data_IF_215832731185
#
_entry.id   IF_215832731185
#
_cell.length_a   1.000
_cell.length_b   1.000
_cell.length_c   1.000
_cell.angle_alpha   90.00
_cell.angle_beta   90.00
_cell.angle_gamma   90.00
#
_symmetry.space_group_name_H-M   'P 1'
#
loop_
_entity.id
_entity.type
_entity.pdbx_description
1 polymer ?
#
# COMPACT_ATOMS: atom_id res chain seq x y z
N UNK A 1 -48.90 2.43 -1.46
CA UNK A 1 -48.16 2.04 -0.49
C UNK A 1 -47.29 2.76 -0.13
N UNK A 2 -46.28 3.28 -0.88
CA UNK A 2 -45.46 4.71 -0.95
C UNK A 2 -45.68 5.91 0.04
N UNK A 3 -47.03 6.02 0.19
CA UNK A 3 -47.59 7.24 0.92
C UNK A 3 -47.60 6.82 2.45
N UNK A 4 -47.85 5.80 2.56
CA UNK A 4 -47.78 5.18 3.86
C UNK A 4 -46.42 4.77 4.42
N UNK A 5 -45.20 4.35 3.58
CA UNK A 5 -43.78 4.05 4.38
C UNK A 5 -43.64 5.74 4.18
N UNK A 6 -43.40 6.75 3.65
CA UNK A 6 -42.95 7.71 3.93
C UNK A 6 -43.81 8.51 5.34
N UNK A 7 -45.51 8.19 5.72
CA UNK A 7 -45.82 8.44 6.87
C UNK A 7 -44.87 7.94 7.70
N UNK A 8 -45.09 6.45 8.22
CA UNK A 8 -44.19 5.68 9.10
C UNK A 8 -42.76 6.01 9.22
N UNK A 9 -42.54 6.46 8.28
CA UNK A 9 -40.62 6.90 8.52
C UNK A 9 -40.87 8.60 9.33
N UNK A 10 -41.72 8.95 9.10
CA UNK A 10 -41.77 10.66 10.12
C UNK A 10 -42.49 10.29 11.16
N UNK A 11 -43.03 9.54 11.31
CA UNK A 11 -43.92 9.17 12.42
C UNK A 11 -43.28 9.44 14.17
N UNK A 12 -43.91 9.53 14.99
CA UNK A 12 -43.14 9.15 16.26
C UNK A 12 -42.73 7.76 16.93
N UNK A 13 -43.41 6.74 16.08
CA UNK A 13 -43.47 5.52 16.91
C UNK A 13 -41.93 4.49 16.91
N UNK A 14 -41.84 4.08 17.94
CA UNK A 14 -40.41 2.99 18.11
C UNK A 14 -40.07 2.41 17.09
N UNK A 15 -39.03 2.27 16.89
CA UNK A 15 -38.43 1.35 15.50
C UNK A 15 -38.74 -0.03 15.82
N UNK A 16 -39.39 -0.21 16.40
CA UNK A 16 -39.86 -1.90 16.41
C UNK A 16 -41.08 -1.78 15.78
N UNK A 17 -41.95 -0.86 15.76
CA UNK A 17 -43.60 -0.76 15.21
C UNK A 17 -42.68 -0.20 14.13
N UNK A 18 -42.30 0.91 13.65
CA UNK A 18 -41.60 1.31 12.46
C UNK A 18 -41.36 -0.42 11.90
N UNK A 19 -40.58 -0.85 12.24
CA UNK A 19 -40.51 -2.13 11.46
C UNK A 19 -41.50 -3.16 11.19
N UNK A 20 -41.73 -3.42 12.25
CA UNK A 20 -43.73 -4.25 11.71
C UNK A 20 -44.28 -3.67 10.81
N UNK A 21 -44.85 -2.10 10.92
CA UNK A 21 -45.48 -2.08 9.72
C UNK A 21 -44.54 -1.62 8.18
N UNK A 22 -43.03 -1.51 8.32
CA UNK A 22 -42.50 -1.54 6.97
C UNK A 22 -42.27 -3.61 6.38
N UNK A 23 -42.54 -4.31 7.84
CA UNK A 23 -43.03 -5.72 6.78
C UNK A 23 -43.69 -6.15 6.28
N UNK A 24 -45.08 -5.76 6.63
CA UNK A 24 -46.30 -5.39 6.26
C UNK A 24 -46.13 -4.80 4.76
N UNK A 25 -45.24 -3.73 4.49
CA UNK A 25 -45.48 -2.89 3.21
C UNK A 25 -44.17 -4.00 2.48
N UNK A 26 -43.42 -4.76 2.75
CA UNK A 26 -42.59 -5.72 2.09
C UNK A 26 -43.52 -7.09 2.04
N UNK A 27 -44.12 -7.72 2.88
CA UNK A 27 -45.44 -9.03 2.59
C UNK A 27 -46.14 -8.37 1.32
N UNK A 28 -46.51 -6.96 1.02
CA UNK A 28 -47.48 -6.62 0.19
C UNK A 28 -46.76 -6.59 -1.32
N UNK A 29 -45.80 -6.47 -1.44
CA UNK A 29 -44.88 -6.63 -2.68
C UNK A 29 -45.28 -7.70 -4.12
N UNK A 30 -45.93 -8.88 -3.66
CA UNK A 30 -46.02 -9.57 -4.51
C UNK A 30 -47.21 -9.52 -5.33
N UNK A 31 -47.90 -8.80 -4.80
CA UNK A 31 -49.05 -8.61 -5.39
C UNK A 31 -49.02 -7.34 -6.81
N UNK A 32 -50.01 -7.83 -7.39
CA UNK A 32 -49.63 -6.95 -8.72
C UNK A 32 -49.96 -5.67 -9.11
N UNK A 33 -48.80 -4.69 -8.70
CA UNK A 33 -49.12 -3.23 -9.24
C UNK A 33 -49.11 -2.66 -9.99
N UNK A 34 -49.48 -1.60 -10.40
CA UNK A 34 -49.55 -0.85 -11.81
C UNK A 34 -48.63 0.19 -11.53
N UNK A 35 -47.94 0.07 -13.02
CA UNK A 35 -46.64 0.89 -13.18
C UNK A 35 -46.52 2.04 -12.36
N UNK A 36 -47.27 3.03 -12.21
CA UNK A 36 -47.10 3.96 -11.54
C UNK A 36 -46.57 3.57 -9.85
N UNK A 37 -47.55 3.09 -9.42
CA UNK A 37 -47.26 2.48 -8.31
C UNK A 37 -45.60 1.63 -7.62
N UNK A 38 -44.92 1.24 -8.60
CA UNK A 38 -43.74 0.30 -8.82
C UNK A 38 -42.82 1.78 -8.82
N UNK A 39 -43.41 2.81 -9.47
CA UNK A 39 -42.30 3.88 -9.82
C UNK A 39 -42.05 4.63 -8.57
N UNK A 40 -43.24 5.13 -7.63
CA UNK A 40 -43.44 5.84 -6.62
C UNK A 40 -42.80 5.21 -5.47
N UNK A 41 -43.14 3.29 -5.38
CA UNK A 41 -42.24 3.10 -3.96
C UNK A 41 -40.80 3.01 -4.62
N UNK A 42 -40.05 3.00 -5.58
CA UNK A 42 -39.34 2.98 -6.26
C UNK A 42 -38.46 4.26 -5.72
N UNK A 43 -38.87 5.40 -6.36
CA UNK A 43 -38.64 6.71 -5.64
C UNK A 43 -38.41 6.52 -4.16
N UNK A 44 -39.21 6.74 -3.76
CA UNK A 44 -39.22 6.55 -2.37
C UNK A 44 -38.38 5.59 -1.26
N UNK A 45 -38.62 4.50 -1.60
CA UNK A 45 -37.39 3.59 -1.02
C UNK A 45 -35.73 3.68 -1.86
N UNK A 46 -35.84 4.31 -2.95
CA UNK A 46 -34.46 5.47 -3.22
C UNK A 46 -34.03 6.28 -2.29
N UNK A 47 -34.97 6.94 -2.16
CA UNK A 47 -34.81 8.57 -1.45
C UNK A 47 -34.54 7.77 -0.13
N UNK A 48 -35.13 6.83 0.74
CA UNK A 48 -34.93 6.60 1.93
C UNK A 48 -33.66 5.99 2.05
N UNK A 49 -33.51 4.97 1.16
CA UNK A 49 -31.89 4.44 1.20
C UNK A 49 -30.66 5.38 1.18
N UNK A 50 -30.71 6.40 0.02
CA UNK A 50 -29.95 7.46 0.02
C UNK A 50 -29.19 8.51 0.80
N UNK A 51 -31.00 8.98 1.13
CA UNK A 51 -31.24 9.87 2.19
C UNK A 51 -30.96 9.57 3.38
N UNK A 52 -31.84 8.79 3.99
CA UNK A 52 -32.29 8.11 5.40
C UNK A 52 -31.20 9.08 6.26
N UNK A 53 -31.61 9.34 7.06
CA UNK A 53 -31.14 10.03 8.22
C UNK A 53 -30.44 9.01 9.47
N UNK A 54 -31.07 8.18 9.65
CA UNK A 54 -30.78 7.37 10.16
C UNK A 54 -30.41 5.96 9.49
N UNK A 55 -29.56 4.61 10.66
CA UNK A 55 -29.07 3.53 9.47
C UNK A 55 -30.18 2.65 9.35
N UNK A 56 -31.53 2.80 9.91
CA UNK A 56 -32.58 1.89 9.91
C UNK A 56 -33.26 2.91 9.24
N UNK A 57 -33.15 3.91 8.81
CA UNK A 57 -34.12 4.11 7.26
C UNK A 57 -33.76 4.11 6.32
N UNK A 58 -32.86 3.49 6.11
CA UNK A 58 -31.53 3.18 4.76
C UNK A 58 -31.76 2.03 4.75
N UNK A 59 -31.52 1.17 5.92
CA UNK A 59 -32.08 -0.44 6.11
C UNK A 59 -33.26 -0.41 5.24
N UNK A 60 -34.65 0.03 5.46
CA UNK A 60 -35.73 0.39 5.73
C UNK A 60 -35.59 0.06 3.68
N UNK A 61 -35.06 1.47 3.65
CA UNK A 61 -35.22 1.66 1.74
C UNK A 61 -34.22 0.82 1.21
N UNK A 62 -33.43 0.30 1.56
CA UNK A 62 -32.98 -0.86 0.87
C UNK A 62 -33.71 -2.37 0.55
N UNK A 63 -34.56 -2.50 1.82
CA UNK A 63 -35.26 -3.80 1.58
C UNK A 63 -36.30 -3.93 1.08
N UNK A 64 -37.38 -2.69 1.47
CA UNK A 64 -38.11 -2.33 0.69
C UNK A 64 -38.03 -1.96 -0.80
N UNK A 65 -36.85 -1.87 -1.45
CA UNK A 65 -36.34 -1.72 -2.76
C UNK A 65 -35.35 -2.97 -3.26
N UNK A 66 -35.51 -3.85 -2.50
CA UNK A 66 -35.10 -5.28 -2.88
C UNK A 66 -36.48 -6.13 -2.96
N UNK A 67 -37.15 -6.48 -2.06
CA UNK A 67 -38.79 -6.90 -2.09
C UNK A 67 -39.35 -6.60 -3.21
N UNK A 68 -39.57 -5.32 -3.95
CA UNK A 68 -40.07 -5.03 -5.14
C UNK A 68 -39.49 -4.89 -6.18
N UNK A 69 -38.49 -5.01 -6.26
CA UNK A 69 -37.27 -5.46 -7.28
C UNK A 69 -37.82 -6.64 -7.64
N UNK A 70 -38.01 -7.76 -6.50
CA UNK A 70 -37.51 -9.08 -6.98
C UNK A 70 -38.98 -9.31 -7.51
N UNK A 71 -40.04 -8.95 -7.45
CA UNK A 71 -41.45 -9.48 -7.53
C UNK A 71 -42.22 -8.36 -8.99
N UNK A 72 -41.14 -7.30 -9.55
CA UNK A 72 -41.16 -6.00 -10.45
C UNK A 72 -40.36 -5.46 -11.11
N UNK A 73 -39.70 -7.20 -11.75
CA UNK A 73 -38.30 -6.54 -12.31
C UNK A 73 -38.09 -5.81 -13.96
N UNK A 74 -39.37 -5.76 -14.86
CA UNK A 74 -39.57 -5.31 -15.57
C UNK A 74 -39.44 -3.79 -15.80
N UNK A 75 -40.52 -3.17 -14.28
CA UNK A 75 -40.69 -1.91 -14.25
C UNK A 75 -39.17 -1.14 -13.50
N UNK A 76 -38.51 -2.21 -12.37
CA UNK A 76 -37.30 -2.27 -12.12
C UNK A 76 -36.56 -1.30 -12.80
N UNK A 77 -36.33 -2.54 -13.91
CA UNK A 77 -35.32 -2.38 -15.05
C UNK A 77 -35.36 -0.87 -15.53
N UNK A 78 -36.48 -0.73 -16.12
CA UNK A 78 -37.04 0.76 -16.53
C UNK A 78 -36.53 1.65 -15.43
N UNK A 79 -36.82 1.55 -14.26
CA UNK A 79 -36.27 3.07 -13.52
C UNK A 79 -35.02 3.05 -13.15
N UNK A 80 -34.11 1.63 -12.77
CA UNK A 80 -32.43 1.33 -12.76
C UNK A 80 -32.29 1.33 -14.50
N UNK A 81 -31.84 2.53 -14.87
CA UNK A 81 -31.65 2.51 -16.37
C UNK A 81 -29.91 3.00 -16.11
N UNK A 82 -29.51 3.01 -17.51
CA UNK A 82 -28.31 3.78 -17.46
C UNK A 82 -27.86 5.33 -17.62
N UNK A 83 -29.46 5.94 -17.84
CA UNK A 83 -29.36 7.47 -17.71
C UNK A 83 -29.50 7.65 -16.16
N UNK A 84 -30.03 7.26 -15.65
CA UNK A 84 -30.27 7.20 -13.82
C UNK A 84 -28.76 6.70 -12.84
N UNK A 85 -28.40 5.83 -13.19
CA UNK A 85 -26.81 5.60 -12.94
C UNK A 85 -25.66 6.33 -13.04
N UNK A 86 -26.38 6.49 -14.28
CA UNK A 86 -25.23 7.87 -14.87
C UNK A 86 -25.12 9.31 -14.18
N UNK A 87 -26.14 9.71 -14.22
CA UNK A 87 -27.03 10.90 -12.75
C UNK A 87 -26.48 10.33 -12.05
N UNK A 88 -26.35 9.81 -10.99
CA UNK A 88 -25.85 9.35 -9.80
C UNK A 88 -24.52 9.42 -9.62
N UNK A 89 -23.69 8.73 -10.56
CA UNK A 89 -22.12 9.13 -10.75
C UNK A 89 -21.28 9.98 -11.38
N UNK A 90 -22.50 10.79 -11.69
CA UNK A 90 -22.06 12.54 -12.22
C UNK A 90 -22.19 13.45 -11.43
N UNK A 91 -23.44 13.04 -10.58
CA UNK A 91 -24.19 14.62 -10.26
C UNK A 91 -24.33 14.14 -8.72
N UNK A 92 -24.87 12.89 -8.23
CA UNK A 92 -24.99 12.31 -7.40
C UNK A 92 -26.47 12.11 -6.65
N UNK A 93 -27.02 12.26 -5.87
CA UNK A 93 -28.50 12.13 -5.53
C UNK A 93 -28.58 13.25 -4.31
N UNK A 94 -29.88 14.42 -4.67
CA UNK A 94 -29.98 15.50 -3.48
C UNK A 94 -28.87 15.91 -3.16
N UNK A 95 -29.07 15.56 -1.46
CA UNK A 95 -27.36 16.48 -0.79
C UNK A 95 -25.77 15.54 -0.83
N UNK A 96 -26.49 14.75 -1.62
CA UNK A 96 -25.13 13.47 -1.94
C UNK A 96 -24.26 14.03 -3.00
N UNK A 97 -23.81 14.08 -2.52
CA UNK A 97 -22.00 14.46 -4.26
C UNK A 97 -21.95 13.26 -5.07
N UNK A 98 -21.32 13.04 -5.89
CA UNK A 98 -20.64 12.00 -6.72
C UNK A 98 -19.77 11.06 -6.32
N UNK A 99 -19.39 11.43 -5.48
CA UNK A 99 -18.24 10.50 -4.78
C UNK A 99 -18.61 10.12 -3.27
N UNK A 100 -20.30 10.06 -3.06
CA UNK A 100 -20.48 9.51 -1.80
C UNK A 100 -20.24 8.20 -1.70
N UNK A 101 -19.59 7.43 -0.69
CA UNK A 101 -19.93 5.36 -0.56
C UNK A 101 -21.56 5.14 -0.95
N UNK A 102 -22.69 5.76 -0.38
CA UNK A 102 -24.02 5.41 -0.18
C UNK A 102 -24.52 4.94 -1.99
N UNK A 103 -24.11 6.13 -2.85
CA UNK A 103 -24.22 5.52 -4.30
C UNK A 103 -24.12 4.46 -5.13
N UNK A 104 -22.23 4.22 -4.58
CA UNK A 104 -22.03 2.77 -4.92
C UNK A 104 -22.84 1.63 -4.17
N UNK A 105 -23.09 1.63 -3.09
CA UNK A 105 -23.51 0.54 -1.99
C UNK A 105 -25.24 0.85 -3.10
N UNK A 106 -25.74 1.93 -3.36
CA UNK A 106 -27.03 1.46 -3.66
C UNK A 106 -26.97 0.64 -5.39
N UNK A 107 -25.86 1.31 -6.69
CA UNK A 107 -25.39 0.77 -7.16
C UNK A 107 -25.42 -0.69 -7.22
N UNK A 108 -24.59 -1.14 -6.76
CA UNK A 108 -24.35 -2.77 -6.21
C UNK A 108 -25.33 -3.46 -5.77
N UNK A 109 -26.46 -3.17 -5.20
CA UNK A 109 -27.67 -3.55 -4.87
C UNK A 109 -28.28 -3.55 -6.22
N UNK A 110 -29.23 -2.29 -6.96
CA UNK A 110 -30.05 -2.31 -7.90
C UNK A 110 -29.48 -3.47 -9.33
N UNK A 111 -28.12 -3.32 -9.54
CA UNK A 111 -27.66 -4.69 -10.16
C UNK A 111 -27.86 -5.92 -10.04
N UNK A 112 -28.34 -6.55 -8.33
CA UNK A 112 -27.98 -7.93 -8.52
C UNK A 112 -29.57 -7.87 -9.22
N UNK A 113 -30.66 -6.95 -9.58
CA UNK A 113 -31.62 -7.28 -10.06
C UNK A 113 -32.10 -7.05 -11.69
N UNK A 114 -30.47 -6.82 -11.97
CA UNK A 114 -30.51 -6.17 -13.53
C UNK A 114 -29.50 -6.80 -14.88
N UNK A 115 -29.17 -7.01 -13.30
CA UNK A 115 -27.57 -8.37 -14.07
C UNK A 115 -27.91 -9.17 -15.26
N UNK A 116 -28.66 -10.09 -14.97
CA UNK A 116 -29.39 -10.86 -16.15
C UNK A 116 -30.48 -10.83 -16.70
N UNK A 117 -31.11 -9.28 -16.74
CA UNK A 117 -31.92 -8.33 -17.95
C UNK A 117 -30.95 -7.82 -19.31
N UNK A 118 -32.12 -8.26 -20.29
CA UNK A 118 -31.39 -7.51 -21.80
C UNK A 118 -30.49 -6.22 -21.54
N UNK A 119 -30.81 -5.25 -20.84
CA UNK A 119 -30.14 -4.14 -20.44
C UNK A 119 -29.16 -3.80 -19.40
N UNK A 120 -28.36 -5.40 -19.28
CA UNK A 120 -27.20 -5.76 -18.40
C UNK A 120 -26.13 -5.02 -19.18
N UNK A 121 -26.18 -5.49 -20.31
CA UNK A 121 -24.91 -5.17 -21.36
C UNK A 121 -24.48 -3.71 -21.64
N UNK A 122 -25.24 -3.36 -21.66
CA UNK A 122 -25.03 -1.68 -21.83
C UNK A 122 -24.94 -0.49 -20.32
N UNK A 123 -25.56 -1.47 -19.25
CA UNK A 123 -25.41 -0.87 -18.34
C UNK A 123 -23.57 -1.19 -17.72
N UNK A 124 -23.54 -2.92 -17.58
CA UNK A 124 -21.86 -2.87 -17.31
C UNK A 124 -21.20 -2.37 -18.64
N UNK A 125 -21.08 -2.24 -19.82
CA UNK A 125 -20.32 -0.99 -20.35
C UNK A 125 -20.21 0.21 -20.03
N UNK A 126 -21.04 1.30 -19.38
CA UNK A 126 -20.98 1.87 -18.92
C UNK A 126 -20.31 2.21 -17.29
N UNK A 127 -20.51 0.88 -17.03
CA UNK A 127 -19.95 1.08 -15.58
C UNK A 127 -18.50 1.19 -15.55
N UNK A 128 -17.80 0.02 -17.11
CA UNK A 128 -16.66 0.03 -16.96
C UNK A 128 -16.02 1.41 -17.07
N UNK A 129 -16.68 2.09 -18.07
CA UNK A 129 -16.16 3.86 -18.49
C UNK A 129 -16.22 4.65 -17.14
N UNK A 130 -17.18 4.65 -16.41
CA UNK A 130 -17.48 5.66 -15.40
C UNK A 130 -16.19 4.63 -13.79
N UNK A 131 -16.24 3.75 -13.64
CA UNK A 131 -15.12 3.04 -12.95
C UNK A 131 -13.39 3.36 -12.79
N UNK A 132 -13.05 3.61 -14.62
CA UNK A 132 -12.26 4.23 -15.03
C UNK A 132 -12.25 5.19 -14.24
N UNK A 133 -12.86 6.52 -15.15
CA UNK A 133 -13.02 7.59 -14.98
C UNK A 133 -13.13 8.20 -13.14
N UNK A 134 -13.52 7.26 -12.57
CA UNK A 134 -13.71 7.47 -10.97
C UNK A 134 -11.75 6.91 -10.19
N UNK A 135 -11.60 6.17 -10.64
CA UNK A 135 -10.13 5.96 -10.48
C UNK A 135 -9.29 7.03 -10.56
N UNK A 136 -9.47 7.52 -12.10
CA UNK A 136 -8.76 9.00 -12.71
C UNK A 136 -8.79 9.97 -12.46
N UNK A 137 -10.18 10.36 -11.43
CA UNK A 137 -10.43 11.48 -10.29
C UNK A 137 -9.31 11.13 -9.04
N UNK A 138 -8.71 10.03 -8.58
CA UNK A 138 -7.60 9.75 -7.61
C UNK A 138 -9.25 9.82 -6.03
N UNK A 139 -9.86 8.84 -6.05
CA UNK A 139 -10.90 9.01 -5.35
C UNK A 139 -9.80 8.12 -3.95
N UNK A 140 -10.69 8.32 -2.61
CA UNK A 140 -10.09 7.90 -1.56
C UNK A 140 -9.66 6.00 -0.91
N UNK A 141 -9.39 5.86 -0.26
CA UNK A 141 -9.36 4.26 0.20
C UNK A 141 -10.73 4.16 0.29
N UNK A 142 -11.83 4.66 1.31
CA UNK A 142 -12.81 4.03 1.25
C UNK A 142 -14.15 3.58 0.12
N UNK A 143 -13.30 4.93 -0.70
CA UNK A 143 -14.18 4.94 -2.34
C UNK A 143 -13.88 3.45 -3.05
N UNK A 144 -12.54 3.48 -3.32
CA UNK A 144 -11.88 2.44 -3.80
C UNK A 144 -12.37 0.73 -3.29
N UNK A 145 -12.67 0.75 -1.96
CA UNK A 145 -13.11 -0.58 -1.13
C UNK A 145 -14.24 -0.46 -1.82
N UNK A 146 -15.48 0.55 -2.08
CA UNK A 146 -16.44 0.08 -2.56
C UNK A 146 -16.38 -0.32 -4.09
N UNK A 147 -15.37 0.59 -4.97
CA UNK A 147 -15.49 -0.05 -6.06
C UNK A 147 -14.78 -1.35 -6.55
N UNK A 148 -13.91 -1.74 -5.49
CA UNK A 148 -13.33 -2.79 -5.06
C UNK A 148 -14.34 -4.35 -5.06
N UNK A 149 -15.32 -3.86 -4.12
CA UNK A 149 -16.82 -4.40 -4.37
C UNK A 149 -17.22 -4.71 -5.16
N UNK A 150 -17.45 -3.75 -5.77
CA UNK A 150 -18.41 -3.39 -7.22
C UNK A 150 -17.51 -4.70 -8.32
N UNK A 151 -16.46 -4.80 -8.37
CA UNK A 151 -15.77 -5.49 -9.05
C UNK A 151 -15.81 -6.75 -9.11
N UNK A 152 -15.65 -7.17 -8.09
CA UNK A 152 -15.91 -8.42 -7.08
C UNK A 152 -16.88 -9.08 -7.46
N UNK A 153 -17.60 -8.27 -7.21
CA UNK A 153 -19.22 -9.08 -7.61
C UNK A 153 -20.00 -8.96 -9.37
N UNK A 154 -19.35 -8.31 -9.96
CA UNK A 154 -19.83 -7.90 -11.44
C UNK A 154 -18.43 -7.56 -12.23
N UNK A 155 -17.45 -8.81 -12.08
CA UNK A 155 -16.45 -8.43 -13.41
C UNK A 155 -16.80 -7.72 -14.51
N UNK A 156 -17.60 -7.94 -15.48
CA UNK A 156 -17.97 -7.65 -16.23
C UNK A 156 -17.86 -5.78 -16.18
N UNK A 157 -17.88 -5.19 -15.00
CA UNK A 157 -17.78 -3.89 -15.15
C UNK A 157 -16.05 -3.24 -14.74
N UNK A 158 -15.30 -4.64 -14.68
CA UNK A 158 -13.82 -3.99 -14.90
C UNK A 158 -13.47 -3.53 -16.20
N UNK A 159 -12.48 -2.32 -16.87
CA UNK A 159 -12.12 -1.97 -17.97
C UNK A 159 -11.56 -3.21 -18.66
N UNK A 160 -11.94 -2.90 -20.13
CA UNK A 160 -11.35 -4.18 -21.32
C UNK A 160 -10.80 -3.46 -22.01
N UNK A 161 -9.69 -4.40 -22.85
CA UNK A 161 -8.42 -4.14 -24.14
C UNK A 161 -7.41 -3.02 -23.11
N UNK A 162 -7.28 -2.11 -24.17
CA UNK A 162 -6.24 -1.29 -24.08
C UNK A 162 -6.47 -0.56 -22.48
N UNK A 163 -7.35 -0.30 -22.13
CA UNK A 163 -8.17 0.66 -20.53
C UNK A 163 -7.57 -0.06 -19.48
N UNK A 164 -7.38 -1.39 -19.70
CA UNK A 164 -6.86 -2.06 -18.61
C UNK A 164 -5.28 -1.37 -17.59
N UNK A 165 -4.57 -1.10 -18.91
CA UNK A 165 -3.46 -0.59 -18.54
C UNK A 165 -3.27 0.51 -17.55
N UNK A 166 -4.30 1.73 -18.09
CA UNK A 166 -4.62 2.85 -17.47
C UNK A 166 -4.87 2.94 -16.41
N UNK A 167 -6.41 1.44 -16.25
CA UNK A 167 -7.11 1.65 -14.97
C UNK A 167 -5.71 0.93 -13.84
N UNK A 168 -5.07 0.22 -14.09
CA UNK A 168 -4.04 -0.19 -13.33
C UNK A 168 -2.80 0.93 -12.65
N UNK A 169 -3.14 1.93 -13.46
CA UNK A 169 -1.84 3.00 -13.22
C UNK A 169 -2.62 4.06 -12.49
N UNK A 170 -3.57 4.37 -13.05
CA UNK A 170 -4.36 5.47 -12.26
C UNK A 170 -4.51 4.98 -11.25
N UNK A 171 -5.04 3.63 -10.63
CA UNK A 171 -5.26 2.66 -9.32
C UNK A 171 -4.10 3.23 -8.84
N UNK A 172 -2.73 2.68 -9.11
CA UNK A 172 -1.42 3.01 -8.39
C UNK A 172 -1.59 3.91 -7.95
N UNK A 173 -1.52 5.54 -8.73
CA UNK A 173 -0.89 6.42 -8.21
C UNK A 173 -2.40 6.85 -7.57
N UNK A 174 -3.44 6.77 -7.55
CA UNK A 174 -4.22 7.05 -6.38
C UNK A 174 -4.15 6.23 -4.86
N UNK A 175 -3.42 5.19 -4.84
CA UNK A 175 -2.84 4.33 -3.36
C UNK A 175 -1.95 5.27 -3.43
N UNK A 176 -0.97 5.59 -3.98
CA UNK A 176 -0.04 6.50 -3.18
C UNK A 176 -0.17 7.72 -2.86
N UNK A 177 -1.43 8.20 -2.81
CA UNK A 177 -1.81 9.22 -2.39
C UNK A 177 -2.71 9.16 -0.74
N UNK A 178 -2.63 7.82 -0.78
CA UNK A 178 -3.43 7.29 0.76
C UNK A 178 -2.98 7.82 1.69
N UNK A 179 -3.71 8.60 2.68
CA UNK A 179 -3.18 8.45 3.82
C UNK A 179 -4.06 8.24 4.97
N UNK A 180 -3.97 7.91 6.27
CA UNK A 180 -4.63 8.08 7.55
C UNK A 180 -4.39 9.28 8.21
N UNK A 181 -5.07 9.61 8.51
CA UNK A 181 -5.11 10.73 9.27
C UNK A 181 -5.70 11.07 10.77
N UNK A 182 -6.28 9.46 11.32
CA UNK A 182 -6.70 9.26 12.41
C UNK A 182 -5.65 7.91 13.33
N UNK A 183 -5.22 8.21 14.49
CA UNK A 183 -4.16 7.38 15.31
C UNK A 183 -5.37 6.30 15.87
N UNK A 184 -6.35 6.11 15.79
CA UNK A 184 -7.31 5.40 16.66
C UNK A 184 -6.86 4.21 15.70
N UNK A 185 -6.81 3.13 16.65
CA UNK A 185 -6.82 1.65 15.88
C UNK A 185 -7.40 1.01 15.12
N UNK A 186 -8.93 1.30 15.57
CA UNK A 186 -9.99 1.23 15.20
C UNK A 186 -10.21 1.62 13.11
N UNK A 187 -9.61 2.76 13.58
CA UNK A 187 -9.31 3.50 11.86
C UNK A 187 -8.68 2.99 11.20
N UNK A 188 -7.25 2.95 11.89
CA UNK A 188 -5.75 2.32 11.39
C UNK A 188 -6.05 0.86 11.01
N UNK A 189 -7.06 0.06 11.31
CA UNK A 189 -7.51 -1.17 11.08
C UNK A 189 -8.48 -1.17 9.77
N UNK A 190 -9.35 -0.77 9.91
CA UNK A 190 -10.79 -0.24 8.53
C UNK A 190 -9.34 0.37 7.55
N UNK A 191 -8.88 1.60 7.92
CA UNK A 191 -7.45 1.89 6.92
C UNK A 191 -7.26 0.75 5.91
N UNK A 192 -5.95 0.03 6.61
CA UNK A 192 -5.59 -1.14 5.93
C UNK A 192 -6.69 -2.02 5.34
N UNK A 193 -7.69 -2.40 5.59
CA UNK A 193 -8.42 -3.04 4.92
C UNK A 193 -9.27 -2.30 3.48
N UNK A 194 -9.29 -1.22 3.66
CA UNK A 194 -9.48 -0.28 2.38
C UNK A 194 -8.75 -0.65 1.25
N UNK A 195 -7.01 -0.39 2.25
CA UNK A 195 -6.32 -0.54 0.90
C UNK A 195 -5.94 -1.78 0.62
N UNK A 196 -6.42 -2.63 1.09
CA UNK A 196 -5.98 -4.22 0.74
C UNK A 196 -6.94 -4.52 -0.10
N UNK A 197 -8.27 -4.00 0.03
CA UNK A 197 -9.37 -4.10 -1.12
C UNK A 197 -9.09 -3.59 -2.37
N UNK A 198 -8.35 -2.21 -2.25
CA UNK A 198 -8.40 -1.27 -3.42
C UNK A 198 -6.73 -2.17 -4.00
N UNK A 199 -6.23 -2.15 -3.57
CA UNK A 199 -4.92 -3.24 -4.16
C UNK A 199 -5.66 -4.30 -4.96
N UNK A 200 -6.17 -5.28 -4.21
CA UNK A 200 -6.49 -6.25 -4.49
C UNK A 200 -7.57 -6.02 -5.84
N UNK A 201 -7.83 -4.98 -6.22
CA UNK A 201 -8.62 -4.77 -7.64
C UNK A 201 -7.10 -5.33 -8.92
N UNK A 202 -5.79 -4.59 -8.02
CA UNK A 202 -5.09 -5.33 -9.09
C UNK A 202 -4.63 -6.45 -9.36
N UNK A 203 -4.52 -7.28 -8.10
CA UNK A 203 -4.48 -8.65 -8.31
C UNK A 203 -5.52 -9.35 -9.29
N UNK A 204 -6.88 -8.68 -9.00
CA UNK A 204 -7.91 -9.23 -9.91
C UNK A 204 -7.60 -9.07 -11.75
N UNK A 205 -7.45 -7.89 -11.85
CA UNK A 205 -7.09 -7.76 -13.10
C UNK A 205 -5.83 -8.37 -13.59
N UNK A 206 -4.91 -8.55 -12.75
CA UNK A 206 -3.54 -9.57 -13.19
C UNK A 206 -3.57 -10.64 -13.44
N UNK A 207 -4.40 -10.83 -12.72
CA UNK A 207 -4.77 -12.92 -12.72
C UNK A 207 -5.34 -13.08 -14.30
N UNK A 208 -6.04 -11.90 -14.45
CA UNK A 208 -6.54 -12.23 -15.86
C UNK A 208 -5.95 -11.52 -17.16
N UNK A 209 -4.97 -11.02 -17.04
CA UNK A 209 -3.88 -10.11 -17.75
C UNK A 209 -2.81 -9.52 -17.42
N UNK A 210 -1.95 -11.02 -17.49
CA UNK A 210 -0.39 -10.67 -17.28
C UNK A 210 0.14 -9.58 -17.92
N UNK A 211 -0.07 -9.30 -19.09
CA UNK A 211 0.41 -8.41 -19.84
C UNK A 211 0.69 -7.03 -19.52
N UNK A 212 -0.06 -6.63 -18.56
CA UNK A 212 -0.39 -5.58 -17.71
C UNK A 212 0.52 -5.16 -16.72
N UNK A 213 0.77 -6.20 -16.18
CA UNK A 213 2.06 -6.18 -14.77
C UNK A 213 3.07 -5.34 -15.23
N UNK A 214 4.21 -5.37 -16.42
CA UNK A 214 4.87 -4.84 -16.49
C UNK A 214 4.63 -3.03 -16.60
N UNK A 215 4.03 -2.68 -17.14
CA UNK A 215 3.64 -1.30 -17.41
C UNK A 215 2.78 -0.82 -16.41
N UNK A 216 2.27 -1.63 -15.24
CA UNK A 216 2.08 -1.04 -14.07
C UNK A 216 2.44 -1.13 -13.12
N UNK A 217 3.71 -1.84 -12.68
CA UNK A 217 5.49 -1.57 -12.41
C UNK A 217 6.05 -0.55 -12.85
N UNK A 218 6.17 0.00 -14.28
CA UNK A 218 6.84 0.83 -14.26
C UNK A 218 6.18 2.34 -14.24
N UNK A 219 4.89 1.99 -13.58
CA UNK A 219 4.17 3.60 -13.13
C UNK A 219 4.46 3.23 -11.82
N UNK A 220 4.52 2.27 -11.09
CA UNK A 220 4.82 1.77 -9.45
C UNK A 220 6.23 2.56 -9.68
N UNK A 221 7.27 2.26 -10.53
CA UNK A 221 8.37 2.82 -10.40
C UNK A 221 8.95 4.62 -10.41
N UNK A 222 8.09 4.41 -11.53
CA UNK A 222 8.16 6.53 -11.77
C UNK A 222 7.52 7.00 -10.03
N UNK A 223 6.42 6.57 -9.84
CA UNK A 223 6.24 7.25 -8.49
C UNK A 223 7.26 7.09 -7.27
N UNK A 224 7.47 5.93 -7.13
CA UNK A 224 8.62 5.71 -6.34
C UNK A 224 10.21 6.70 -6.20
N UNK A 225 10.31 6.58 -7.81
CA UNK A 225 11.66 7.42 -7.83
C UNK A 225 11.25 9.05 -8.13
N UNK A 226 10.24 9.47 -8.13
CA UNK A 226 10.18 10.96 -7.97
C UNK A 226 10.73 11.41 -7.29
N UNK A 227 11.40 12.43 -7.14
CA UNK A 227 11.42 13.84 -5.96
C UNK A 227 10.37 14.38 -5.37
N UNK A 228 10.01 13.71 -4.31
CA UNK A 228 9.03 14.13 -3.66
C UNK A 228 9.01 15.10 -2.23
N UNK A 229 9.30 16.32 -2.22
CA UNK A 229 9.11 17.02 -0.44
C UNK A 229 7.51 16.92 -0.01
N UNK A 230 7.77 16.66 1.45
CA UNK A 230 6.41 16.65 2.28
C UNK A 230 5.13 16.34 1.66
N UNK A 231 3.97 16.79 1.64
CA UNK A 231 2.69 16.04 1.00
C UNK A 231 3.00 14.93 -0.30
N UNK A 232 4.38 15.61 -1.60
CA UNK A 232 4.20 15.15 -2.59
C UNK A 232 4.81 13.67 -2.44
N UNK A 233 5.22 13.31 -1.49
CA UNK A 233 6.20 11.71 -0.93
C UNK A 233 5.20 10.45 -1.11
N UNK A 234 4.92 10.09 -1.97
CA UNK A 234 4.11 8.66 -2.19
C UNK A 234 4.00 7.67 -0.57
N UNK A 235 2.37 7.75 -0.71
CA UNK A 235 2.25 6.76 0.58
C UNK A 235 3.09 4.95 0.52
N UNK A 236 2.93 4.73 1.65
CA UNK A 236 3.81 3.20 1.82
C UNK A 236 2.61 2.70 1.43
N UNK A 237 1.22 2.32 1.33
CA UNK A 237 0.08 1.97 0.80
C UNK A 237 0.41 1.30 0.01
N UNK A 238 1.53 1.70 -0.97
CA UNK A 238 2.30 1.38 -2.31
C UNK A 238 2.81 -0.11 -1.71
N UNK A 239 3.47 -0.20 -0.75
CA UNK A 239 3.95 -1.55 -0.28
C UNK A 239 2.92 -2.71 -0.47
N UNK A 240 1.38 -2.47 -0.67
CA UNK A 240 0.40 -3.34 -0.56
C UNK A 240 0.48 -4.03 -2.48
N UNK A 241 0.87 -3.28 -3.29
CA UNK A 241 0.75 -3.82 -4.48
C UNK A 241 1.72 -4.70 -4.94
N UNK A 242 2.86 -4.52 -4.82
CA UNK A 242 4.10 -5.67 -4.19
C UNK A 242 3.72 -7.01 -4.05
N UNK A 243 3.13 -7.34 -3.00
CA UNK A 243 2.84 -8.47 -2.81
C UNK A 243 2.01 -9.37 -3.48
N UNK A 244 0.78 -9.03 -4.72
CA UNK A 244 0.70 -9.42 -5.65
C UNK A 244 1.37 -10.03 -6.82
N UNK A 245 2.72 -9.35 -7.15
CA UNK A 245 3.92 -9.28 -8.09
C UNK A 245 4.08 -10.71 -8.20
N UNK A 246 4.29 -11.69 -9.21
CA UNK A 246 5.10 -13.34 -9.54
C UNK A 246 6.21 -12.85 -9.26
N UNK A 247 6.85 -13.77 -8.55
CA UNK A 247 8.06 -13.78 -8.30
C UNK A 247 8.82 -14.08 -9.12
N UNK A 248 8.39 -14.91 -10.11
CA UNK A 248 9.00 -15.05 -11.93
C UNK A 248 9.48 -13.95 -12.73
N UNK A 249 8.58 -12.81 -12.37
CA UNK A 249 8.54 -11.91 -13.16
C UNK A 249 9.87 -11.01 -12.13
N UNK A 250 10.62 -11.09 -11.15
CA UNK A 250 11.13 -10.16 -10.09
C UNK A 250 12.47 -10.17 -10.89
N UNK A 251 13.03 -11.12 -11.18
CA UNK A 251 14.89 -10.85 -12.03
C UNK A 251 14.53 -10.39 -13.41
N UNK A 252 13.48 -10.29 -14.47
CA UNK A 252 12.71 -9.30 -15.57
C UNK A 252 13.16 -8.07 -15.27
N UNK A 253 12.49 -7.54 -14.04
CA UNK A 253 12.12 -6.37 -13.52
C UNK A 253 12.75 -5.78 -13.18
N UNK A 254 13.62 -6.41 -12.00
CA UNK A 254 14.75 -5.39 -11.56
C UNK A 254 16.23 -5.39 -12.80
N UNK A 255 16.49 -6.13 -13.50
CA UNK A 255 16.96 -6.20 -14.45
C UNK A 255 16.86 -5.66 -15.55
N UNK A 256 15.61 -5.13 -15.89
CA UNK A 256 14.85 -3.90 -16.82
C UNK A 256 15.15 -2.60 -15.64
N UNK A 257 14.83 -2.50 -14.77
CA UNK A 257 15.32 -1.46 -13.88
C UNK A 257 16.74 -1.01 -13.69
N UNK A 258 17.29 -1.94 -13.27
CA UNK A 258 19.42 -1.48 -13.43
C UNK A 258 19.60 -1.45 -14.34
N UNK A 259 19.79 -1.91 -15.83
CA UNK A 259 20.00 -1.57 -17.09
C UNK A 259 19.31 -0.56 -17.91
N UNK A 260 18.17 0.32 -17.20
CA UNK A 260 17.81 1.29 -18.02
C UNK A 260 18.71 2.79 -17.80
N UNK A 261 18.60 3.27 -18.48
CA UNK A 261 20.27 4.17 -19.11
C UNK A 261 19.39 5.58 -18.88
N UNK A 262 17.63 5.73 -18.67
CA UNK A 262 17.40 6.81 -18.63
C UNK A 262 17.07 7.11 -17.08
N UNK A 263 17.44 6.03 -16.01
CA UNK A 263 16.88 6.27 -14.80
C UNK A 263 18.07 6.72 -14.02
N UNK A 264 17.91 7.88 -13.71
CA UNK A 264 19.34 8.48 -12.67
C UNK A 264 19.80 7.61 -11.50
N UNK A 265 21.16 8.11 -10.85
CA UNK A 265 21.28 7.01 -9.83
C UNK A 265 20.41 7.90 -8.92
N UNK A 266 20.15 9.06 -8.55
CA UNK A 266 19.21 9.65 -7.56
C UNK A 266 17.77 8.60 -7.52
N UNK A 267 17.36 9.36 -8.62
CA UNK A 267 16.07 8.32 -9.05
C UNK A 267 16.60 6.56 -7.85
N UNK A 268 17.09 6.08 -8.95
CA UNK A 268 17.37 4.76 -8.09
C UNK A 268 17.36 4.54 -6.89
N UNK A 269 18.28 5.41 -5.81
CA UNK A 269 18.40 5.76 -4.50
C UNK A 269 17.02 6.57 -3.83
N UNK A 270 16.25 6.63 -4.23
CA UNK A 270 15.17 7.58 -3.92
C UNK A 270 13.85 6.17 -3.74
N UNK A 271 13.84 5.38 -5.09
CA UNK A 271 13.51 4.43 -5.35
C UNK A 271 13.58 3.34 -4.06
N UNK A 272 14.89 2.68 -4.03
CA UNK A 272 15.39 1.95 -3.09
C UNK A 272 14.85 2.23 -1.62
N UNK A 273 15.48 4.03 -1.25
CA UNK A 273 14.99 4.16 0.25
C UNK A 273 13.30 4.13 0.79
N UNK A 274 12.23 4.23 -0.55
CA UNK A 274 10.81 4.23 0.02
C UNK A 274 10.63 2.91 0.29
N UNK A 275 11.08 1.81 -0.94
CA UNK A 275 10.66 0.55 -0.99
C UNK A 275 11.29 -0.02 0.68
N UNK A 276 12.61 0.76 0.79
CA UNK A 276 12.93 0.13 2.46
C UNK A 276 12.23 0.39 3.44
N UNK A 277 11.48 2.00 3.06
CA UNK A 277 10.23 2.60 3.98
C UNK A 277 9.24 1.44 4.09
N UNK A 278 8.57 1.17 3.01
CA UNK A 278 7.74 -0.58 3.10
C UNK A 278 7.63 -1.60 3.87
N UNK A 279 9.05 -1.60 4.33
CA UNK A 279 8.80 -2.55 5.82
C UNK A 279 7.79 -2.08 6.60
N UNK A 280 7.60 -0.40 6.72
CA UNK A 280 6.34 -0.22 7.81
C UNK A 280 5.17 -0.68 7.67
N UNK A 281 5.16 -1.16 6.56
CA UNK A 281 3.49 -1.49 6.08
C UNK A 281 2.95 -2.51 6.23
N UNK A 282 2.42 -3.18 7.31
CA UNK A 282 1.53 -4.11 7.45
C UNK A 282 0.96 -4.82 6.82
N UNK A 283 0.93 -6.17 6.67
CA UNK A 283 0.26 -7.18 6.42
C UNK A 283 1.02 -8.22 5.00
N UNK A 284 2.05 -6.77 4.79
CA UNK A 284 3.00 -7.33 3.35
C UNK A 284 3.85 -8.71 3.45
N UNK A 285 4.07 -9.14 2.35
CA UNK A 285 4.70 -10.43 2.10
C UNK A 285 5.63 -9.83 1.08
N UNK A 286 6.59 -10.74 1.22
CA UNK A 286 7.68 -10.77 -0.07
C UNK A 286 8.39 -9.52 -0.30
N UNK A 287 8.08 -8.00 0.39
CA UNK A 287 8.92 -7.22 0.33
C UNK A 287 9.85 -6.98 0.20
N UNK A 288 10.58 -8.02 1.71
CA UNK A 288 11.76 -8.15 1.86
C UNK A 288 12.95 -9.02 0.39
N UNK A 289 11.98 -9.88 -0.17
CA UNK A 289 12.71 -10.20 -1.53
C UNK A 289 12.80 -9.56 -2.80
N UNK A 290 11.73 -8.51 -2.72
CA UNK A 290 12.20 -7.28 -3.76
C UNK A 290 13.11 -6.26 -3.41
N UNK A 291 13.00 -5.84 -2.14
CA UNK A 291 14.37 -4.69 -1.73
C UNK A 291 15.74 -5.46 -2.25
N UNK A 292 15.77 -6.68 -1.93
CA UNK A 292 17.23 -7.47 -1.39
C UNK A 292 17.40 -7.75 -3.01
N UNK A 293 16.15 -8.31 -4.30
CA UNK A 293 16.91 -8.28 -5.50
C UNK A 293 17.18 -6.94 -6.35
N UNK A 294 16.55 -6.14 -5.91
CA UNK A 294 16.59 -4.94 -6.49
C UNK A 294 17.70 -4.21 -5.80
N UNK A 295 18.51 -4.43 -4.62
CA UNK A 295 19.65 -3.76 -4.02
C UNK A 295 20.87 -5.35 -5.11
N UNK A 296 20.52 -6.30 -5.18
CA UNK A 296 21.87 -6.84 -5.49
C UNK A 296 21.92 -6.82 -7.17
N UNK A 297 20.48 -6.27 -7.96
CA UNK A 297 20.62 -5.88 -8.63
C UNK A 297 21.93 -4.68 -9.35
N UNK A 298 21.45 -3.44 -8.77
CA UNK A 298 22.14 -2.40 -7.80
C UNK A 298 23.48 -2.80 -7.99
N UNK A 299 24.07 -3.81 -7.32
CA UNK A 299 24.88 -3.95 -7.19
C UNK A 299 25.93 -5.12 -8.21
N UNK A 300 25.22 -5.78 -9.26
CA UNK A 300 25.39 -6.30 -10.43
C UNK A 300 26.02 -4.79 -11.59
N UNK A 301 25.20 -3.94 -11.32
CA UNK A 301 25.81 -2.82 -12.18
C UNK A 301 26.54 -2.14 -11.47
N UNK A 302 27.46 -2.11 -10.65
CA UNK A 302 28.43 -1.35 -10.13
C UNK A 302 28.12 -0.01 -9.42
N UNK A 303 27.21 0.02 -8.95
CA UNK A 303 26.39 1.28 -8.68
C UNK A 303 26.24 1.21 -7.02
N UNK A 304 27.52 1.08 -6.36
CA UNK A 304 28.22 0.33 -4.93
C UNK A 304 27.86 1.71 -3.49
N UNK A 305 27.77 2.94 -4.44
CA UNK A 305 27.80 4.26 -4.14
C UNK A 305 26.02 4.70 -3.31
N UNK A 306 25.43 3.56 -4.10
CA UNK A 306 23.81 3.89 -4.21
C UNK A 306 23.19 3.02 -2.68
N UNK A 307 23.74 2.01 -2.61
CA UNK A 307 23.50 0.93 -1.41
C UNK A 307 24.09 1.38 -0.49
N UNK A 308 25.26 2.29 -0.31
CA UNK A 308 25.85 2.50 0.78
C UNK A 308 25.22 3.67 1.63
N UNK A 309 24.96 4.68 0.70
CA UNK A 309 24.08 5.79 0.68
C UNK A 309 22.64 5.36 1.29
N UNK A 310 22.03 4.42 0.61
CA UNK A 310 20.48 4.21 1.22
C UNK A 310 20.84 2.98 2.51
N UNK A 311 22.19 2.71 3.32
CA UNK A 311 22.47 1.96 4.01
C UNK A 311 22.44 2.86 5.30
N UNK A 312 23.35 3.51 5.04
CA UNK A 312 23.51 4.71 6.17
C UNK A 312 22.63 5.69 6.85
N UNK A 313 21.67 6.31 5.63
CA UNK A 313 20.42 6.37 6.04
C UNK A 313 19.54 5.83 6.96
N UNK A 314 19.01 4.29 6.95
CA UNK A 314 18.19 3.77 7.39
C UNK A 314 18.86 3.07 8.71
N UNK A 315 20.33 2.56 8.55
CA UNK A 315 21.23 1.65 9.59
C UNK A 315 20.98 2.89 10.89
N UNK A 316 21.19 4.16 10.78
CA UNK A 316 20.93 5.38 12.01
C UNK A 316 19.75 5.38 12.50
N UNK A 317 18.94 4.64 11.70
CA UNK A 317 17.23 5.34 12.58
C UNK A 317 16.67 3.83 13.27
N UNK A 318 17.13 2.83 12.53
CA UNK A 318 17.41 1.62 12.97
C UNK A 318 18.32 1.23 14.60
N UNK A 319 19.08 1.47 14.63
CA UNK A 319 20.37 1.35 15.53
C UNK A 319 19.90 1.61 17.20
N UNK A 320 19.09 3.14 17.12
CA UNK A 320 18.55 2.97 18.57
C UNK A 320 17.01 2.44 18.65
N UNK A 321 16.50 1.95 18.10
CA UNK A 321 15.14 0.75 18.42
C UNK A 321 15.73 -0.43 18.74
N UNK A 322 17.00 -1.21 18.57
CA UNK A 322 16.97 -2.52 18.72
C UNK A 322 17.08 -2.55 20.23
N UNK A 323 17.44 -1.92 21.23
CA UNK A 323 17.22 -2.46 22.73
C UNK A 323 15.95 -2.55 22.82
N UNK A 324 15.45 -1.56 22.47
CA UNK A 324 13.20 -1.57 22.54
C UNK A 324 13.03 -3.23 22.00
N UNK A 325 13.43 -3.47 21.15
CA UNK A 325 12.92 -4.44 20.19
C UNK A 325 13.32 -5.74 21.14
N UNK A 326 14.70 -5.92 21.27
CA UNK A 326 15.27 -6.94 22.28
C UNK A 326 14.39 -7.33 23.48
N UNK A 327 14.17 -6.52 24.33
CA UNK A 327 13.68 -6.21 26.02
C UNK A 327 11.96 -6.34 25.47
N UNK A 328 11.67 -5.89 24.45
CA UNK A 328 10.30 -6.72 24.11
C UNK A 328 9.77 -7.76 23.78
N UNK A 329 10.68 -8.18 22.63
CA UNK A 329 11.04 -10.38 22.41
C UNK A 329 11.55 -10.70 23.77
N UNK A 330 12.20 -10.70 24.36
CA UNK A 330 12.96 -11.25 25.46
C UNK A 330 11.46 -11.47 26.32
N UNK A 331 10.92 -10.66 26.37
CA UNK A 331 9.43 -10.41 28.10
C UNK A 331 8.12 -11.12 26.69
N UNK A 332 8.26 -11.18 25.72
CA UNK A 332 7.59 -12.44 25.18
C UNK A 332 6.83 -13.78 25.11
N UNK A 333 8.52 -14.11 25.50
CA UNK A 333 8.79 -15.63 25.90
C UNK A 333 8.41 -16.65 25.04
N UNK A 334 8.26 -16.23 24.13
CA UNK A 334 7.88 -17.25 22.63
C UNK A 334 8.85 -18.01 22.26
N UNK A 335 9.00 -19.29 21.92
CA UNK A 335 10.00 -19.77 20.54
C UNK A 335 10.20 -19.26 19.50
N UNK A 336 9.29 -18.39 19.03
CA UNK A 336 9.70 -17.89 17.88
C UNK A 336 10.40 -16.26 18.26
N UNK A 337 10.41 -15.63 19.60
CA UNK A 337 11.12 -14.77 20.13
C UNK A 337 12.65 -14.84 20.24
N UNK A 338 12.45 -16.52 21.08
CA UNK A 338 14.00 -16.51 20.95
C UNK A 338 14.73 -17.05 19.78
N UNK A 339 14.16 -17.78 18.74
CA UNK A 339 14.62 -17.70 17.68
C UNK A 339 15.17 -16.50 16.74
N UNK A 340 14.31 -15.56 16.56
CA UNK A 340 14.68 -13.95 16.30
C UNK A 340 15.34 -13.16 17.10
N UNK A 341 15.65 -13.54 18.02
CA UNK A 341 16.86 -12.77 18.87
C UNK A 341 18.28 -13.71 18.72
N UNK A 342 18.07 -14.72 18.50
CA UNK A 342 19.35 -15.03 18.18
C UNK A 342 19.86 -14.91 16.76
N UNK A 343 18.80 -15.04 15.92
CA UNK A 343 19.49 -14.35 14.50
C UNK A 343 19.70 -12.95 14.51
N UNK A 344 18.89 -12.22 15.23
CA UNK A 344 19.61 -10.95 15.36
C UNK A 344 20.86 -10.66 16.45
N UNK A 345 20.87 -11.33 17.29
CA UNK A 345 22.94 -11.37 17.77
C UNK A 345 23.60 -11.57 16.76
N UNK A 346 23.54 -12.56 16.25
CA UNK A 346 24.44 -13.07 15.50
C UNK A 346 24.60 -11.69 13.79
N UNK A 347 23.40 -11.23 13.79
CA UNK A 347 23.33 -9.73 12.57
C UNK A 347 24.34 -8.58 13.35
N UNK A 348 23.73 -8.44 14.57
CA UNK A 348 24.70 -7.37 14.90
C UNK A 348 25.97 -7.64 15.41
N UNK A 349 26.64 -8.81 15.88
CA UNK A 349 27.89 -9.31 15.88
C UNK A 349 28.40 -9.46 14.50
N UNK A 350 27.68 -9.55 13.50
CA UNK A 350 28.65 -9.84 12.28
C UNK A 350 28.61 -7.81 11.77
N UNK A 351 27.86 -7.12 11.89
CA UNK A 351 28.08 -5.87 11.42
C UNK A 351 28.75 -5.25 12.57
N UNK A 352 29.18 -5.56 13.99
CA UNK A 352 30.01 -4.74 14.62
C UNK A 352 31.59 -4.98 14.33
N UNK A 353 31.69 -6.63 13.90
CA UNK A 353 32.80 -7.22 13.42
C UNK A 353 33.28 -6.60 12.05
N UNK A 354 32.49 -6.60 11.26
CA UNK A 354 32.93 -5.61 9.93
C UNK A 354 32.68 -4.07 9.93
N UNK A 355 31.94 -3.87 10.81
CA UNK A 355 32.21 -1.97 10.64
C UNK A 355 33.18 -1.78 12.33
N UNK A 356 34.01 -2.14 12.77
CA UNK A 356 34.45 -1.93 14.21
C UNK A 356 35.00 -0.30 14.03
N UNK A 357 34.94 0.34 15.20
CA UNK A 357 35.38 1.72 15.74
C UNK A 357 34.66 2.84 15.58
N UNK A 358 32.93 2.04 16.44
CA UNK A 358 32.21 2.79 16.42
C UNK A 358 31.52 2.48 18.18
N UNK A 359 32.54 3.02 19.02
CA UNK A 359 32.20 2.32 20.65
C UNK A 359 30.43 3.11 20.87
N UNK A 360 30.84 4.16 21.15
CA UNK A 360 29.48 5.04 21.02
C UNK A 360 28.16 4.64 20.96
N UNK A 361 28.09 4.34 19.58
CA UNK A 361 26.83 3.80 18.73
C UNK A 361 26.98 2.46 19.08
N UNK A 362 27.56 1.55 19.28
CA UNK A 362 27.20 -0.07 19.40
C UNK A 362 27.31 -0.35 21.08
N UNK A 363 27.52 0.32 22.19
CA UNK A 363 27.51 0.50 23.15
C UNK A 363 26.08 -0.46 23.99
N UNK A 364 24.75 0.74 23.93
CA UNK A 364 23.99 0.34 24.04
C UNK A 364 23.24 -1.00 23.58
N UNK A 365 23.56 -0.80 22.21
CA UNK A 365 23.08 -2.66 21.69
C UNK A 365 24.24 -3.42 21.91
N UNK A 366 25.00 -3.59 22.74
CA UNK A 366 25.67 -4.59 23.05
C UNK A 366 25.35 -4.43 24.39
N UNK A 367 24.75 -4.07 25.46
CA UNK A 367 24.25 -3.34 26.80
C UNK A 367 23.04 -4.45 26.70
N UNK A 368 21.95 -4.74 25.46
CA UNK A 368 21.17 -5.09 25.17
C UNK A 368 20.88 -6.80 24.98
N UNK A 369 22.69 -6.53 23.89
CA UNK A 369 22.97 -8.29 23.87
C UNK A 369 23.35 -9.27 24.55
N UNK A 370 23.51 -8.47 25.70
CA UNK A 370 24.48 -9.45 27.32
C UNK A 370 24.21 -10.63 27.42
N UNK A 371 22.98 -11.35 27.15
CA UNK A 371 22.25 -12.28 27.88
C UNK A 371 22.07 -13.36 26.48
N UNK A 372 22.32 -12.93 25.34
CA UNK A 372 22.14 -13.52 24.23
C UNK A 372 22.97 -14.26 23.73
N UNK A 373 23.04 -15.53 22.92
CA UNK A 373 24.21 -16.45 22.64
C UNK A 373 25.10 -15.42 21.46
N UNK A 374 26.82 -15.20 21.77
CA UNK A 374 27.57 -14.68 20.98
C UNK A 374 28.02 -15.66 20.30
N UNK A 375 28.02 -15.14 18.71
CA UNK A 375 28.46 -16.45 17.35
C UNK A 375 30.04 -16.34 17.93
N UNK A 376 30.81 -17.59 17.51
CA UNK A 376 32.07 -17.24 17.11
C UNK A 376 32.44 -16.95 16.09
N UNK A 377 34.06 -16.26 15.83
CA UNK A 377 34.57 -15.21 15.25
C UNK A 377 33.97 -16.61 13.82
N UNK A 378 34.70 -17.54 13.80
CA UNK A 378 34.65 -18.25 12.53
C UNK A 378 33.02 -18.55 11.62
N UNK A 379 32.13 -18.41 13.03
CA UNK A 379 30.81 -18.58 12.17
C UNK A 379 30.56 -17.23 12.17
N UNK A 380 31.16 -15.88 12.22
CA UNK A 380 30.83 -14.37 11.85
C UNK A 380 31.28 -14.65 10.48
N UNK A 381 32.57 -14.95 10.43
CA UNK A 381 33.71 -15.14 9.13
C UNK A 381 32.98 -15.94 8.02
N UNK A 382 31.72 -17.07 8.40
CA UNK A 382 31.33 -17.76 7.44
C UNK A 382 30.27 -16.75 6.74
N UNK A 383 29.46 -16.07 7.99
CA UNK A 383 28.17 -15.69 7.39
C UNK A 383 28.54 -14.14 6.47
N UNK A 384 29.44 -13.66 6.84
CA UNK A 384 30.57 -12.49 6.06
C UNK A 384 30.79 -13.09 4.17
N UNK A 385 31.00 -14.21 4.39
CA UNK A 385 31.74 -14.92 3.14
C UNK A 385 30.66 -15.32 2.56
N UNK A 386 29.41 -15.93 2.64
CA UNK A 386 28.15 -16.47 2.20
C UNK A 386 27.43 -15.10 1.61
N UNK A 387 27.82 -13.99 1.92
CA UNK A 387 26.63 -13.03 1.74
C UNK A 387 27.27 -11.70 1.12
N UNK A 388 28.03 -12.31 0.62
CA UNK A 388 29.30 -10.79 -0.17
C UNK A 388 28.71 -10.91 -1.61
N UNK A 389 28.86 -9.62 -2.05
CA UNK A 389 28.24 -9.22 -3.52
C UNK A 389 29.50 -9.75 -4.34
N UNK A 390 29.59 -10.54 -5.31
CA UNK A 390 30.09 -11.06 -6.28
C UNK A 390 30.89 -10.47 -6.82
N UNK A 391 31.25 -8.97 -7.20
CA UNK A 391 31.69 -8.25 -7.50
C UNK A 391 33.08 -7.74 -6.36
N UNK A 392 32.96 -8.21 -4.91
CA UNK A 392 33.54 -7.92 -4.32
C UNK A 392 35.61 -8.11 -4.15
N UNK A 393 35.84 -8.57 -5.08
CA UNK A 393 37.19 -9.36 -5.03
C UNK A 393 38.08 -8.08 -5.18
N UNK A 394 38.05 -6.84 -5.18
CA UNK A 394 39.20 -5.94 -5.62
C UNK A 394 38.31 -4.29 -4.93
N UNK A 395 37.66 -3.93 -5.44
CA UNK A 395 37.53 -2.66 -4.78
C UNK A 395 36.58 -1.81 -3.72
N UNK A 396 36.02 -2.57 -3.15
CA UNK A 396 35.27 -2.08 -1.97
C UNK A 396 35.98 -1.53 -0.93
N UNK A 397 37.40 -2.39 -0.68
CA UNK A 397 38.29 -2.06 0.45
C UNK A 397 38.53 -0.24 0.40
N UNK A 398 38.36 0.22 -0.63
CA UNK A 398 38.86 1.05 -0.95
C UNK A 398 37.91 2.51 -0.44
N UNK A 399 37.01 1.79 -0.34
CA UNK A 399 35.52 3.04 0.18
C UNK A 399 35.16 2.92 1.47
N UNK A 400 35.62 1.98 2.70
CA UNK A 400 35.14 1.56 3.12
C UNK A 400 36.07 2.29 4.54
N UNK A 401 37.34 2.67 4.46
CA UNK A 401 38.11 3.61 4.63
C UNK A 401 37.83 5.16 4.61
N UNK A 402 36.72 5.30 4.19
CA UNK A 402 36.70 6.83 3.92
C UNK A 402 35.37 7.51 4.89
N UNK A 403 34.97 6.93 5.76
CA UNK A 403 34.73 7.67 7.14
C UNK A 403 35.40 7.97 8.08
N UNK A 404 35.66 8.71 8.09
CA UNK A 404 36.79 9.42 8.91
C UNK A 404 36.14 9.07 10.39
N UNK A 405 37.14 8.25 10.77
CA UNK A 405 37.12 7.90 12.24
C UNK A 405 37.76 9.00 12.70
N UNK A 406 36.54 9.91 14.02
CA UNK A 406 37.28 10.51 14.59
C UNK A 406 38.12 9.76 15.75
N UNK A 407 39.52 10.30 15.69
CA UNK A 407 40.40 10.42 16.62
C UNK A 407 39.84 10.69 17.92
N UNK A 408 40.37 10.29 19.21
CA UNK A 408 40.00 10.02 20.94
C UNK A 408 40.67 11.61 20.87
N UNK A 409 41.25 12.35 20.14
CA UNK A 409 41.91 13.46 20.53
C UNK A 409 41.10 14.85 19.86
N UNK A 410 39.73 14.60 19.24
CA UNK A 410 39.30 15.23 18.54
C UNK A 410 40.03 16.44 17.05
N UNK A 411 41.06 15.61 16.50
CA UNK A 411 41.80 16.11 15.73
C UNK A 411 41.98 15.21 14.93
N UNK A 412 41.81 16.11 13.27
CA UNK A 412 41.88 15.56 11.92
C UNK A 412 43.21 14.88 11.93
N UNK A 413 43.61 13.40 11.88
CA UNK A 413 44.42 12.77 11.50
C UNK A 413 44.77 12.87 9.84
N UNK A 414 46.11 13.22 9.68
CA UNK A 414 46.49 13.01 7.94
C UNK A 414 46.84 11.56 7.88
N UNK A 415 45.48 11.28 6.89
CA UNK A 415 45.72 10.16 6.21
C UNK A 415 46.63 9.68 5.31
N UNK A 416 47.08 7.99 5.59
CA UNK A 416 48.60 7.72 5.38
C UNK A 416 48.32 7.11 3.60
N UNK A 417 48.81 7.85 3.20
CA UNK A 417 49.01 7.47 1.43
C UNK A 417 50.36 7.00 1.20
N UNK A 418 51.36 6.47 1.95
CA UNK A 418 52.06 5.27 1.84
C UNK A 418 53.70 6.07 1.43
N UNK A 419 53.77 7.44 1.77
CA UNK A 419 54.59 8.37 1.90
C UNK A 419 55.17 8.79 3.04
N UNK A 420 55.23 8.41 3.85
CA UNK A 420 54.65 9.47 5.52
C UNK A 420 56.15 8.94 6.01
N UNK A 421 57.16 8.27 5.68
CA UNK A 421 59.19 7.75 5.99
C UNK A 421 59.61 9.68 5.01
N UNK A 422 59.12 9.95 4.65
CA UNK A 422 59.75 10.98 3.65
C UNK A 422 59.38 12.51 4.49
N UNK A 423 58.40 12.55 4.96
CA UNK A 423 57.91 13.99 5.42
C UNK A 423 58.07 14.18 6.78
N UNK A 424 57.95 12.97 7.58
CA UNK A 424 58.46 13.02 8.80
C UNK A 424 60.01 12.78 8.71
N UNK A 425 60.54 13.00 8.25
CA UNK A 425 62.18 12.80 7.97
C UNK A 425 62.36 14.41 7.90
N UNK A 426 62.03 15.01 6.92
CA UNK A 426 61.95 16.54 6.47
C UNK A 426 61.14 17.51 8.34
N UNK A 427 60.30 16.86 8.64
CA UNK A 427 59.85 17.99 9.44
C UNK A 427 60.79 17.58 10.86
N UNK A 428 61.36 16.22 10.89
CA UNK A 428 62.41 16.21 12.46
C UNK A 428 63.67 16.66 11.69
N UNK A 429 64.10 16.86 10.40
CA UNK A 429 65.59 17.45 10.31
C UNK A 429 65.26 19.13 10.40
N UNK A 430 64.23 19.76 10.02
CA UNK A 430 63.76 21.09 10.02
C UNK A 430 63.52 21.57 11.99
N UNK A 431 62.87 20.30 12.51
CA UNK A 431 62.69 20.89 14.19
C UNK A 431 64.24 20.54 14.80
N UNK A 432 65.55 20.18 14.18
CA UNK A 432 66.51 19.65 14.78
C UNK A 432 67.59 20.53 14.21
N UNK A 433 66.94 22.08 13.42
CA UNK A 433 67.93 22.44 12.71
C UNK A 433 67.67 24.10 13.16
N UNK A 434 66.70 23.99 14.15
CA UNK A 434 66.53 25.41 14.56
C UNK A 434 67.71 25.51 15.87
N UNK A 435 69.06 26.00 15.32
CA UNK A 435 69.72 26.88 16.48
C UNK A 435 69.80 28.19 15.48
#
# INVERSE_FOLDING_TARGET
>A
MDRILDAVMVSPHSEAVKHGMVQRVIESAPQPLDSAQCWAMYEVSTKLFLLGDSEFERDVGREVLEAFAQHHSQEFEQFFNMKFVLNLLHVGYGPLGKRSHQIFHYIQTGLRFVADSPSSLDLFHLLQIEVLRIVCERPGPKLCARVSKLLCLYPQCVPSGNLQTVFCQQLILSISHFKCKSDGDDEILKFLENVTKASGMLQGVWRNNVAVILPSLKELFIVISSPGEGDSVPSNALASVVQYVPLELMDAVVRNLTNDKNISDAQMLTAISRMVDWLSWPLTRNIDKWIIALMKGVATVNKFRILIEVTLMKIEQLLPQIPQLISSLTREESDSGRGCLVQLSQLIHCLIFRFSGFPDIYEPVLGALKDLPVPSENRIKQLLGQNAWATQKSDLASYCHRLPAKSDTGKTGLVNLGNTCYMNSVIQALFMASE
#
